data_IF_751706017306
#
_entry.id   IF_751706017306
#
_cell.length_a   1.000
_cell.length_b   1.000
_cell.length_c   1.000
_cell.angle_alpha   90.00
_cell.angle_beta   90.00
_cell.angle_gamma   90.00
#
_symmetry.space_group_name_H-M   'P 1'
#
loop_
_entity.id
_entity.type
_entity.pdbx_description
1 polymer ?
#
# COMPACT_ATOMS: atom_id res chain seq x y z
N UNK A 1 -22.06 -2.67 5.26
CA UNK A 1 -21.85 -3.64 4.90
C UNK A 1 -20.64 -3.10 3.77
N UNK A 2 -20.05 -4.43 3.45
CA UNK A 2 -18.46 -4.47 2.85
C UNK A 2 -18.80 -4.99 1.35
N UNK A 3 -18.01 -3.95 0.92
CA UNK A 3 -17.16 -4.18 -0.22
C UNK A 3 -16.28 -4.91 -1.14
N UNK A 4 -15.74 -5.12 -1.81
CA UNK A 4 -14.36 -5.91 -2.62
C UNK A 4 -14.54 -4.24 -3.29
N UNK A 5 -12.80 -3.68 -2.94
CA UNK A 5 -12.01 -2.87 -3.33
C UNK A 5 -10.60 -3.57 -3.72
N UNK A 6 -10.69 -2.65 -4.92
CA UNK A 6 -9.51 -3.02 -5.48
C UNK A 6 -8.28 -1.59 -5.75
N UNK A 7 -6.89 -1.80 -5.30
CA UNK A 7 -6.26 -0.99 -5.03
C UNK A 7 -5.10 -1.33 -6.14
N UNK A 8 -4.85 -0.50 -7.35
CA UNK A 8 -3.60 -1.05 -8.54
C UNK A 8 -3.27 0.04 -8.51
N UNK A 9 -1.32 -0.10 -8.79
CA UNK A 9 -0.94 1.01 -9.39
C UNK A 9 0.78 0.68 -9.34
N UNK A 10 1.85 1.29 -9.61
CA UNK A 10 3.03 1.61 -9.68
C UNK A 10 3.65 3.07 -9.31
N UNK A 11 3.87 3.30 -8.34
CA UNK A 11 4.72 4.30 -7.75
C UNK A 11 6.22 3.93 -7.74
N UNK A 12 7.11 5.32 -8.31
CA UNK A 12 8.08 5.37 -8.28
C UNK A 12 8.47 6.32 -7.60
N UNK A 13 9.63 5.74 -6.40
CA UNK A 13 10.08 6.56 -4.70
C UNK A 13 11.09 6.83 -4.96
N UNK A 14 11.06 8.11 -4.18
CA UNK A 14 12.62 9.23 -4.59
C UNK A 14 13.70 8.12 -4.09
N UNK A 15 14.94 8.44 -4.22
CA UNK A 15 16.02 8.03 -4.02
C UNK A 15 16.07 7.64 -2.29
N UNK A 16 17.11 7.27 -1.74
CA UNK A 16 17.05 6.75 -0.38
C UNK A 16 16.01 6.31 0.39
N UNK A 17 14.86 6.04 0.18
CA UNK A 17 13.28 5.42 0.84
C UNK A 17 13.55 4.20 0.79
N UNK A 18 13.63 3.55 2.02
CA UNK A 18 13.79 2.40 2.76
C UNK A 18 12.17 2.03 2.62
N UNK A 19 12.52 0.46 3.33
CA UNK A 19 11.30 -0.32 3.12
C UNK A 19 10.09 0.27 4.74
N UNK A 20 11.27 0.42 5.71
CA UNK A 20 10.58 0.69 6.93
C UNK A 20 10.24 2.30 6.74
N UNK A 21 10.17 2.94 6.06
CA UNK A 21 9.78 4.64 5.47
C UNK A 21 8.28 4.38 4.89
N UNK A 22 8.18 3.43 4.09
CA UNK A 22 6.79 2.50 3.27
C UNK A 22 5.93 2.57 4.19
N UNK A 23 6.57 1.28 4.98
CA UNK A 23 5.59 0.76 5.99
C UNK A 23 4.88 1.36 7.11
N UNK A 24 5.77 2.90 7.81
CA UNK A 24 5.35 3.30 8.10
C UNK A 24 4.05 4.60 7.73
N UNK A 25 4.65 4.81 6.24
CA UNK A 25 3.20 5.57 5.81
C UNK A 25 2.34 5.06 5.79
N UNK A 26 2.36 3.39 5.37
CA UNK A 26 0.98 2.78 4.99
C UNK A 26 0.43 2.21 6.45
N UNK A 27 0.96 2.77 7.61
CA UNK A 27 0.81 1.77 8.55
C UNK A 27 -0.60 1.90 9.29
N UNK A 28 -1.88 2.92 8.36
CA UNK A 28 -3.38 2.67 8.64
C UNK A 28 -3.84 1.70 8.09
N UNK A 29 -2.80 1.69 6.60
CA UNK A 29 -3.67 0.70 5.78
C UNK A 29 -3.42 -0.93 6.99
N UNK A 30 -2.01 -1.28 6.95
CA UNK A 30 -1.86 -2.22 7.73
C UNK A 30 -2.65 -2.54 8.92
N UNK A 31 -2.57 -1.48 9.81
CA UNK A 31 -3.12 -1.65 11.03
C UNK A 31 -4.84 -2.04 10.70
N UNK A 32 -5.45 -1.86 9.55
CA UNK A 32 -6.69 -2.39 9.24
C UNK A 32 -6.62 -4.03 9.09
N UNK A 33 -5.63 -4.10 8.40
CA UNK A 33 -5.23 -5.56 7.82
C UNK A 33 -4.71 -6.43 9.16
N UNK A 34 -4.89 -6.04 9.93
CA UNK A 34 -4.07 -6.75 11.52
C UNK A 34 -2.85 -6.78 10.74
N UNK A 35 -2.07 -6.46 10.28
CA UNK A 35 -0.38 -6.79 9.39
C UNK A 35 0.64 -6.23 10.39
N UNK A 36 1.67 -7.08 10.56
CA UNK A 36 3.14 -5.83 10.50
C UNK A 36 3.76 -5.35 9.76
N UNK A 37 3.96 -6.09 8.23
CA UNK A 37 4.92 -5.70 7.32
C UNK A 37 4.19 -5.74 5.82
N UNK A 38 4.34 -5.37 5.23
CA UNK A 38 4.13 -5.46 3.41
C UNK A 38 3.86 -6.49 3.44
N UNK A 39 4.69 -7.66 3.60
CA UNK A 39 4.38 -8.67 2.98
C UNK A 39 3.87 -9.44 3.40
N UNK A 40 3.10 -9.31 4.85
CA UNK A 40 1.86 -10.08 5.13
C UNK A 40 0.23 -9.00 4.83
N UNK A 41 0.47 -8.21 3.81
CA UNK A 41 -0.38 -7.53 3.11
C UNK A 41 -1.12 -8.00 1.94
N UNK A 42 -1.10 -9.33 2.19
CA UNK A 42 -1.30 -10.44 0.64
C UNK A 42 -3.29 -9.56 0.21
N UNK A 43 -3.47 -9.79 -1.15
CA UNK A 43 -4.93 -9.28 -1.66
C UNK A 43 -5.58 -10.78 -1.41
N UNK A 44 -6.82 -10.83 -1.49
CA UNK A 44 -7.61 -11.93 -1.41
C UNK A 44 -7.50 -12.69 -2.79
N UNK A 45 -7.27 -12.02 -3.35
CA UNK A 45 -7.26 -12.73 -4.73
C UNK A 45 -5.68 -13.27 -5.14
N UNK A 46 -5.55 -14.61 -5.69
CA UNK A 46 -4.52 -15.01 -5.51
C UNK A 46 -3.43 -14.75 -6.62
N UNK A 47 -4.03 -14.22 -7.68
CA UNK A 47 -2.88 -14.54 -8.55
C UNK A 47 -2.59 -12.68 -8.56
N UNK A 48 -3.13 -12.19 -7.53
CA UNK A 48 -2.49 -10.58 -6.98
C UNK A 48 -1.29 -10.74 -6.15
N UNK A 49 -0.40 -9.73 -6.30
CA UNK A 49 0.68 -9.66 -5.25
C UNK A 49 0.74 -9.10 -4.14
N UNK A 50 -0.25 -8.29 -3.98
CA UNK A 50 -0.69 -7.20 -3.13
C UNK A 50 0.46 -6.28 -2.96
N UNK A 51 0.90 -5.79 -1.95
CA UNK A 51 1.97 -4.34 -2.08
C UNK A 51 3.49 -5.11 -2.13
N UNK A 52 4.02 -4.82 -3.04
CA UNK A 52 5.28 -4.99 -3.15
C UNK A 52 6.36 -3.74 -4.00
N UNK A 53 7.35 -4.39 -2.44
CA UNK A 53 8.69 -2.65 -2.58
C UNK A 53 9.82 -3.24 -3.51
N UNK A 54 9.97 -2.79 -4.88
CA UNK A 54 11.46 -3.25 -5.05
C UNK A 54 12.73 -1.98 -5.11
N UNK A 55 13.61 -2.66 -4.23
CA UNK A 55 13.84 -1.36 -3.57
C UNK A 55 15.25 -0.80 -4.75
N UNK A 56 15.89 -2.09 -5.90
CA UNK A 56 16.30 -1.85 -6.91
C UNK A 56 16.06 -0.84 -7.96
N UNK A 57 14.45 -1.03 -7.84
CA UNK A 57 13.96 -0.29 -9.32
C UNK A 57 13.10 1.01 -8.58
N UNK A 58 13.33 1.66 -7.38
CA UNK A 58 12.81 2.20 -6.72
C UNK A 58 11.22 2.26 -6.87
N UNK A 59 10.78 0.74 -6.89
CA UNK A 59 9.17 1.24 -7.27
C UNK A 59 8.56 0.44 -6.51
N UNK A 60 7.43 0.87 -5.86
CA UNK A 60 6.33 0.17 -4.94
C UNK A 60 4.85 -0.04 -6.12
N UNK A 61 4.98 -1.81 -6.45
CA UNK A 61 3.91 -2.35 -6.58
C UNK A 61 2.36 -1.97 -5.97
N UNK A 62 1.29 -1.95 -5.99
CA UNK A 62 0.49 -2.56 -5.56
C UNK A 62 -1.12 -3.29 -6.40
N UNK A 63 -0.90 -4.34 -5.93
CA UNK A 63 -2.10 -4.80 -6.85
C UNK A 63 -2.98 -5.68 -5.66
N UNK A 64 -3.82 -5.18 -5.26
CA UNK A 64 -4.48 -5.63 -3.86
C UNK A 64 -5.77 -5.10 -4.19
N UNK A 65 -6.43 -6.45 -3.68
CA UNK A 65 -8.08 -6.57 -3.50
C UNK A 65 -8.49 -7.15 -2.19
N UNK A 66 -9.43 -6.70 -1.57
CA UNK A 66 -9.62 -7.15 -0.23
C UNK A 66 -11.24 -6.61 0.00
N UNK A 67 -11.96 -7.38 0.69
CA UNK A 67 -13.41 -6.92 1.55
C UNK A 67 -13.40 -5.96 2.80
N UNK A 68 -13.72 -5.06 2.31
CA UNK A 68 -13.56 -3.65 3.42
C UNK A 68 -14.73 -3.14 3.78
N UNK A 69 -15.14 -2.58 4.85
CA UNK A 69 -16.31 -1.57 5.40
C UNK A 69 -15.87 -0.41 5.28
N UNK A 70 -16.59 0.33 5.44
CA UNK A 70 -16.93 1.59 5.20
C UNK A 70 -15.62 2.65 5.64
N UNK A 71 -14.85 1.89 6.68
CA UNK A 71 -13.65 2.94 7.55
C UNK A 71 -12.54 2.37 7.12
N UNK A 72 -12.38 1.61 5.99
CA UNK A 72 -11.08 1.58 5.27
C UNK A 72 -11.07 2.73 3.96
N UNK A 73 -11.87 3.24 3.81
CA UNK A 73 -11.68 4.42 2.65
C UNK A 73 -10.74 5.53 3.19
N UNK A 74 -11.17 6.15 4.37
CA UNK A 74 -10.12 7.23 4.54
C UNK A 74 -9.26 6.66 4.91
N UNK A 75 -8.72 6.02 5.78
CA UNK A 75 -7.39 5.12 5.94
C UNK A 75 -6.58 5.24 4.63
N UNK A 76 -7.03 4.52 3.77
CA UNK A 76 -6.63 3.73 2.52
C UNK A 76 -6.44 5.81 2.06
N UNK A 77 -7.07 6.90 2.11
CA UNK A 77 -6.56 7.78 1.77
C UNK A 77 -5.65 8.52 2.63
N UNK A 78 -5.28 8.41 3.64
CA UNK A 78 -4.41 8.41 4.67
C UNK A 78 -3.23 8.20 4.43
N UNK A 79 -3.26 7.01 3.99
CA UNK A 79 -1.84 6.17 3.82
C UNK A 79 -1.00 6.38 2.54
N UNK A 80 -2.06 6.86 1.48
CA UNK A 80 -1.75 7.26 0.37
C UNK A 80 -1.50 8.37 0.20
N UNK A 81 -1.61 9.21 0.77
CA UNK A 81 -1.15 11.18 1.06
C UNK A 81 0.12 10.75 1.42
N UNK A 82 0.40 10.00 3.05
CA UNK A 82 1.69 9.74 3.45
C UNK A 82 2.79 9.52 2.24
N UNK A 83 2.41 8.31 1.71
CA UNK A 83 3.37 7.93 0.47
C UNK A 83 3.83 8.88 -0.18
N UNK A 84 2.97 9.96 -0.86
CA UNK A 84 3.21 11.15 -1.62
C UNK A 84 4.69 11.83 -1.29
N UNK A 85 5.08 11.24 0.16
CA UNK A 85 6.53 11.95 0.41
C UNK A 85 7.62 11.81 0.00
N UNK A 86 7.55 10.05 -0.52
CA UNK A 86 8.49 9.48 -0.91
C UNK A 86 7.73 9.05 -2.37
N UNK A 87 7.30 9.41 -3.37
CA UNK A 87 7.66 9.49 -4.27
C UNK A 87 8.14 10.29 -5.16
N UNK A 88 8.68 10.39 -6.78
CA UNK A 88 9.42 11.21 -7.40
C UNK A 88 8.25 12.47 -7.74
N UNK A 89 6.71 11.70 -8.31
CA UNK A 89 6.36 12.73 -9.23
C UNK A 89 4.60 12.23 -8.11
N UNK A 90 3.99 13.89 -7.88
CA UNK A 90 3.02 13.89 -7.36
C UNK A 90 1.77 13.17 -8.40
N UNK A 91 1.34 11.82 -7.85
CA UNK A 91 0.05 12.02 -8.91
C UNK A 91 -1.14 12.31 -8.52
#
# INVERSE_FOLDING_TARGET
MRAQVHVHGTLSLCKGVARGQIEAALEPWLEYLDVDSLDEAKSVEPNEPGIVFDERSRTLDICWSGDVGRSFHPLLEEALHALGRYTEYAA
#
